data_IF_314807567844
#
_entry.id   IF_314807567844
#
_cell.length_a   1.000
_cell.length_b   1.000
_cell.length_c   1.000
_cell.angle_alpha   90.00
_cell.angle_beta   90.00
_cell.angle_gamma   90.00
#
_symmetry.space_group_name_H-M   'P 1'
#
loop_
_entity.id
_entity.type
_entity.pdbx_description
1 polymer ?
#
# COMPACT_ATOMS: atom_id res chain seq x y z
N UNK A 1 -6.92 5.58 5.01
CA UNK A 1 -5.65 5.03 3.69
C UNK A 1 -6.67 4.96 2.43
N UNK A 2 -6.92 5.38 1.17
CA UNK A 2 -7.18 4.77 0.00
C UNK A 2 -6.72 3.64 -1.14
N UNK A 3 -7.23 2.83 -1.81
CA UNK A 3 -7.31 1.70 -2.33
C UNK A 3 -7.02 1.82 -3.93
N UNK A 4 -6.54 1.15 -4.56
CA UNK A 4 -6.34 1.25 -6.04
C UNK A 4 -6.22 -0.05 -6.40
N UNK A 5 -6.55 -0.16 -7.60
CA UNK A 5 -7.14 -1.55 -7.81
C UNK A 5 -7.28 -1.41 -9.43
N UNK A 6 -6.72 -1.89 -10.13
CA UNK A 6 -6.89 -2.37 -12.13
C UNK A 6 -6.39 -3.18 -12.63
N UNK A 7 -7.03 -3.19 -13.73
CA UNK A 7 -6.36 -5.09 -14.39
C UNK A 7 -6.30 -4.55 -16.38
N UNK A 8 -5.13 -4.75 -16.44
CA UNK A 8 -5.78 -5.06 -17.97
C UNK A 8 -5.42 -6.69 -18.46
N UNK A 9 -6.36 -6.91 -19.35
CA UNK A 9 -7.26 -8.81 -19.58
C UNK A 9 -7.54 -8.83 -21.35
N UNK A 10 -7.20 -9.82 -21.60
CA UNK A 10 -8.17 -10.46 -23.00
C UNK A 10 -9.77 -10.06 -23.03
N UNK A 11 -10.12 -10.62 -21.85
CA UNK A 11 -11.74 -10.64 -21.42
C UNK A 11 -11.77 -9.47 -20.66
N UNK A 12 -13.47 -9.26 -20.74
CA UNK A 12 -14.14 -8.33 -20.10
C UNK A 12 -13.84 -8.20 -18.68
N UNK A 13 -13.65 -7.22 -17.94
CA UNK A 13 -13.18 -7.48 -16.82
C UNK A 13 -14.23 -6.55 -15.73
N UNK A 14 -15.40 -5.79 -16.00
CA UNK A 14 -15.97 -5.18 -15.47
C UNK A 14 -16.71 -5.91 -13.61
N UNK A 15 -16.82 -6.98 -13.97
CA UNK A 15 -17.47 -7.26 -12.21
C UNK A 15 -15.82 -7.91 -11.53
N UNK A 16 -15.20 -8.21 -12.51
CA UNK A 16 -13.53 -8.05 -11.80
C UNK A 16 -13.29 -7.00 -10.98
N UNK A 17 -13.39 -5.87 -11.78
CA UNK A 17 -13.23 -4.65 -11.43
C UNK A 17 -14.10 -4.20 -9.73
N UNK A 18 -15.26 -4.68 -9.86
CA UNK A 18 -16.45 -3.91 -8.82
C UNK A 18 -15.60 -5.43 -6.85
N UNK A 19 -15.52 -6.71 -7.57
CA UNK A 19 -15.05 -7.43 -6.87
C UNK A 19 -13.45 -7.00 -6.13
N UNK A 20 -12.92 -7.05 -7.21
CA UNK A 20 -11.59 -6.76 -6.59
C UNK A 20 -11.46 -5.02 -5.63
N UNK A 21 -12.06 -4.00 -6.01
CA UNK A 21 -12.16 -2.55 -5.43
C UNK A 21 -13.03 -2.70 -4.05
N UNK A 22 -14.08 -3.74 -3.68
CA UNK A 22 -14.90 -4.19 -2.75
C UNK A 22 -14.10 -4.60 -1.43
N UNK A 23 -13.12 -5.55 -2.23
CA UNK A 23 -11.63 -5.67 -0.98
C UNK A 23 -10.91 -4.71 -0.20
N UNK A 24 -10.94 -3.57 -0.98
CA UNK A 24 -10.08 -2.18 -0.77
C UNK A 24 -11.13 -1.28 0.54
N UNK A 25 -12.59 -1.72 0.24
CA UNK A 25 -13.14 -0.90 0.81
C UNK A 25 -13.11 -0.41 1.95
N UNK A 26 -12.42 -1.07 2.96
CA UNK A 26 -11.99 -0.91 4.31
C UNK A 26 -11.26 0.21 4.22
N UNK A 27 -10.17 0.41 3.47
CA UNK A 27 -9.09 1.70 2.99
C UNK A 27 -9.38 2.55 2.90
N UNK A 28 -11.13 2.59 2.53
CA UNK A 28 -11.87 3.79 2.20
C UNK A 28 -13.18 3.94 1.44
N UNK A 29 -14.15 4.72 1.93
CA UNK A 29 -15.69 4.32 1.99
C UNK A 29 -16.29 5.61 1.39
N UNK A 30 -15.75 6.68 1.34
CA UNK A 30 -16.20 7.84 1.49
C UNK A 30 -16.73 8.31 -0.49
N UNK A 31 -15.47 7.63 -1.37
CA UNK A 31 -15.62 7.54 -2.93
C UNK A 31 -15.48 6.68 -3.68
N UNK A 32 -16.21 6.13 -4.66
CA UNK A 32 -15.55 5.01 -5.52
C UNK A 32 -15.60 5.83 -6.74
N UNK A 33 -14.54 5.48 -7.53
CA UNK A 33 -14.60 5.48 -9.16
C UNK A 33 -13.44 4.40 -9.88
N UNK A 34 -14.00 4.61 -10.86
CA UNK A 34 -13.67 3.32 -12.33
C UNK A 34 -13.65 4.25 -13.26
N UNK A 35 -12.08 4.10 -14.21
CA UNK A 35 -11.89 4.23 -15.67
C UNK A 35 -11.67 3.21 -16.39
N UNK A 36 -11.89 3.18 -17.52
CA UNK A 36 -11.20 2.43 -18.49
C UNK A 36 -11.68 2.67 -19.95
N UNK A 37 -10.95 1.88 -21.09
CA UNK A 37 -11.50 1.82 -22.57
C UNK A 37 -12.54 1.56 -23.26
N UNK A 38 -13.48 2.13 -23.66
CA UNK A 38 -14.58 1.48 -24.19
C UNK A 38 -14.05 0.53 -25.26
N UNK A 39 -15.05 0.03 -26.39
CA UNK A 39 -14.62 -0.42 -27.47
C UNK A 39 -14.43 0.44 -28.30
N UNK A 40 -14.45 1.73 -28.61
CA UNK A 40 -13.17 2.81 -29.45
C UNK A 40 -12.33 3.07 -28.45
N UNK A 41 -11.91 2.78 -27.99
CA UNK A 41 -10.82 3.17 -26.70
C UNK A 41 -10.72 4.82 -26.26
N UNK A 42 -11.88 5.25 -26.05
CA UNK A 42 -12.47 6.03 -25.48
C UNK A 42 -12.50 5.91 -23.74
N UNK A 43 -11.98 7.06 -23.29
CA UNK A 43 -12.69 6.83 -21.74
C UNK A 43 -13.49 6.66 -20.98
N UNK A 44 -14.21 5.95 -20.65
CA UNK A 44 -15.76 5.80 -19.82
C UNK A 44 -14.95 5.76 -18.48
N UNK A 45 -15.74 6.83 -17.75
CA UNK A 45 -15.69 7.38 -16.23
C UNK A 45 -16.89 6.66 -15.28
N UNK A 46 -17.18 6.62 -14.27
CA UNK A 46 -17.89 6.18 -13.51
C UNK A 46 -17.30 6.40 -11.82
N UNK A 47 -18.50 7.07 -11.65
CA UNK A 47 -18.09 7.42 -10.30
C UNK A 47 -19.41 7.78 -9.45
N UNK A 48 -19.23 7.43 -7.45
CA UNK A 48 -20.07 7.33 -6.75
C UNK A 48 -19.23 8.14 -5.81
N UNK A 49 -20.08 8.93 -4.71
CA UNK A 49 -20.09 8.98 -3.36
C UNK A 49 -20.46 8.04 -2.60
N UNK A 50 -19.77 7.82 -1.12
CA UNK A 50 -20.28 6.56 -0.44
C UNK A 50 -19.45 5.15 -0.90
N UNK A 51 -20.54 4.45 0.24
CA UNK A 51 -19.81 2.89 -0.56
C UNK A 51 -19.84 2.27 -1.96
N UNK A 52 -18.98 1.25 -2.09
CA UNK A 52 -18.75 0.58 -3.58
C UNK A 52 -19.95 0.00 -4.40
N UNK A 53 -21.19 -0.18 -3.45
CA UNK A 53 -22.53 -0.62 -3.98
C UNK A 53 -22.60 0.46 -4.54
N UNK A 54 -22.59 1.98 -4.42
CA UNK A 54 -23.34 2.69 -4.98
C UNK A 54 -22.91 3.30 -6.92
N UNK A 55 -21.50 2.23 -6.87
CA UNK A 55 -21.02 2.20 -8.36
C UNK A 55 -22.25 0.56 -9.01
N UNK A 56 -22.32 0.06 -8.31
CA UNK A 56 -23.03 -1.44 -9.09
C UNK A 56 -24.32 -0.45 -10.22
N UNK A 57 -25.16 0.28 -9.81
CA UNK A 57 -26.10 0.39 -10.55
C UNK A 57 -25.27 1.38 -12.55
N UNK A 58 -24.33 1.33 -11.98
CA UNK A 58 -23.33 2.25 -13.05
C UNK A 58 -22.68 1.31 -14.33
N UNK A 59 -22.46 0.09 -13.63
CA UNK A 59 -21.34 -0.90 -14.00
C UNK A 59 -22.08 -0.83 -15.77
N UNK A 60 -23.24 -1.02 -16.33
CA UNK A 60 -23.23 -1.51 -17.41
C UNK A 60 -23.06 -0.40 -18.65
N UNK A 61 -22.30 1.24 -17.62
CA UNK A 61 -21.67 2.15 -19.04
C UNK A 61 -20.38 1.15 -18.96
N UNK A 62 -19.84 0.35 -17.93
CA UNK A 62 -18.29 -0.08 -18.37
C UNK A 62 -18.55 -1.68 -19.02
N UNK A 63 -19.86 -1.54 -19.63
CA UNK A 63 -19.56 -3.16 -20.65
C UNK A 63 -18.56 -3.17 -21.79
N UNK A 64 -17.78 -4.81 -21.50
CA UNK A 64 -16.75 -4.69 -22.76
C UNK A 64 -15.64 -4.36 -22.49
N UNK A 65 -15.30 -3.56 -21.40
CA UNK A 65 -14.12 -3.00 -20.95
C UNK A 65 -12.94 -4.42 -20.49
N UNK A 66 -11.80 -4.13 -21.18
CA UNK A 66 -10.95 -5.07 -20.91
C UNK A 66 -9.36 -4.53 -20.18
N UNK A 67 -9.51 -3.08 -19.91
CA UNK A 67 -8.74 -2.77 -19.22
C UNK A 67 -8.72 -1.15 -18.44
N UNK A 68 -8.80 -1.26 -16.78
CA UNK A 68 -9.02 0.05 -16.46
C UNK A 68 -8.76 0.24 -14.74
N UNK A 69 -8.07 1.01 -14.93
CA UNK A 69 -8.04 1.39 -13.39
C UNK A 69 -9.13 2.12 -12.27
N UNK A 70 -9.36 1.61 -10.92
CA UNK A 70 -10.26 1.91 -9.97
C UNK A 70 -9.69 2.57 -8.70
N UNK A 71 -10.47 3.24 -7.99
CA UNK A 71 -9.74 3.89 -6.73
C UNK A 71 -11.43 3.84 -5.60
N UNK A 72 -10.53 3.08 -4.43
CA UNK A 72 -11.77 3.68 -3.16
C UNK A 72 -10.94 4.80 -2.11
N UNK A 73 -11.74 6.02 -1.62
CA UNK A 73 -10.98 7.18 -1.53
C UNK A 73 -11.37 7.12 0.18
N UNK A 74 -10.79 7.81 1.14
CA UNK A 74 -10.90 8.20 1.92
C UNK A 74 -10.29 9.55 1.89
N UNK A 75 -11.57 10.74 1.83
CA UNK A 75 -11.07 11.41 1.69
C UNK A 75 -10.33 12.51 3.25
N UNK A 76 -9.03 13.05 2.18
CA UNK A 76 -7.56 13.36 3.67
C UNK A 76 -7.86 15.15 2.89
N UNK A 77 -8.07 15.87 1.41
CA UNK A 77 -8.12 16.51 0.55
C UNK A 77 -9.64 16.99 -0.14
N UNK A 78 -10.03 17.92 0.47
CA UNK A 78 -10.98 18.26 -0.31
C UNK A 78 -12.49 17.27 0.33
N UNK A 79 -13.23 17.23 -0.02
CA UNK A 79 -14.93 17.19 0.94
C UNK A 79 -15.12 15.95 -0.51
N UNK A 80 -16.38 15.06 0.54
CA UNK A 80 -16.39 13.58 -0.53
C UNK A 80 -17.37 13.77 -1.78
N UNK A 81 -16.89 14.39 -2.34
CA UNK A 81 -17.63 14.99 -3.47
C UNK A 81 -17.47 14.48 -5.09
N UNK A 82 -18.35 14.35 -5.69
CA UNK A 82 -18.28 13.79 -7.35
C UNK A 82 -17.22 14.12 -8.08
N UNK A 83 -16.65 15.19 -8.07
CA UNK A 83 -15.75 16.44 -8.65
C UNK A 83 -14.71 15.60 -7.90
N UNK A 84 -14.42 15.37 -7.00
CA UNK A 84 -13.03 15.42 -5.56
C UNK A 84 -12.60 13.34 -5.65
N UNK A 85 -13.71 13.12 -6.39
CA UNK A 85 -13.89 11.34 -6.56
C UNK A 85 -12.70 10.90 -7.78
N UNK A 86 -11.75 10.06 -7.73
CA UNK A 86 -10.99 9.31 -8.33
C UNK A 86 -11.80 8.43 -9.48
N UNK A 87 -11.30 8.03 -10.72
CA UNK A 87 -10.36 8.46 -11.44
C UNK A 87 -10.36 10.02 -11.45
N UNK A 88 -9.51 10.84 -11.65
CA UNK A 88 -9.50 12.34 -12.31
C UNK A 88 -8.98 12.15 -13.63
N UNK A 89 -9.39 13.15 -14.51
CA UNK A 89 -9.86 13.15 -16.00
C UNK A 89 -8.66 13.93 -16.63
N UNK A 90 -7.90 14.07 -17.57
CA UNK A 90 -7.34 15.75 -18.62
C UNK A 90 -7.10 14.97 -20.18
N UNK A 91 -7.60 15.57 -21.16
CA UNK A 91 -7.81 15.38 -22.17
C UNK A 91 -7.94 13.36 -22.32
N UNK A 92 -7.03 12.98 -22.89
CA UNK A 92 -7.16 11.32 -22.83
C UNK A 92 -5.66 10.60 -22.00
N UNK A 93 -5.91 10.96 -20.50
CA UNK A 93 -5.25 10.55 -19.98
C UNK A 93 -6.28 10.29 -18.57
N UNK A 94 -6.49 9.00 -18.14
CA UNK A 94 -7.07 9.12 -16.78
C UNK A 94 -6.25 8.33 -15.61
N UNK A 95 -6.21 9.32 -14.26
CA UNK A 95 -5.24 8.62 -12.99
C UNK A 95 -6.08 8.53 -11.77
N UNK A 96 -5.91 7.42 -11.16
CA UNK A 96 -5.83 6.98 -9.97
C UNK A 96 -4.89 7.61 -9.25
N UNK A 97 -5.08 7.95 -7.54
CA UNK A 97 -3.67 7.97 -6.74
C UNK A 97 -3.98 7.51 -5.18
N UNK A 98 -3.34 7.53 -4.62
CA UNK A 98 -2.52 7.31 -3.10
C UNK A 98 -1.99 7.74 -2.61
N UNK A 99 -1.91 9.26 -1.71
CA UNK A 99 -0.76 9.65 -0.72
C UNK A 99 -1.01 10.90 -0.76
N UNK A 100 -0.28 11.60 -1.14
CA UNK A 100 -0.28 13.53 -0.97
C UNK A 100 0.82 13.97 -1.51
N UNK A 101 0.20 14.99 -2.21
CA UNK A 101 1.35 15.88 -3.07
C UNK A 101 1.75 17.31 -2.48
N UNK A 102 2.92 17.05 -1.96
CA UNK A 102 3.33 18.10 -0.97
C UNK A 102 3.22 20.05 -1.61
N UNK A 103 3.65 19.47 -3.28
CA UNK A 103 4.12 20.64 -3.50
C UNK A 103 2.62 21.40 -4.79
N UNK A 104 1.76 20.21 -3.99
CA UNK A 104 0.53 20.59 -5.12
C UNK A 104 0.08 21.95 -5.55
N UNK A 105 -0.12 22.87 -4.42
CA UNK A 105 -0.71 24.24 -4.93
C UNK A 105 0.38 25.56 -6.40
N UNK A 106 1.83 24.80 -6.05
CA UNK A 106 2.78 25.08 -7.08
C UNK A 106 3.14 24.99 -8.64
N UNK A 107 2.41 23.13 -8.08
CA UNK A 107 2.04 22.85 -9.66
C UNK A 107 0.79 23.19 -10.52
N UNK A 108 0.02 23.45 -9.55
CA UNK A 108 -1.38 23.76 -10.38
C UNK A 108 -1.62 25.36 -10.66
N UNK A 109 -0.55 26.18 -9.73
CA UNK A 109 -0.32 27.35 -10.50
C UNK A 109 0.46 27.32 -11.55
N UNK A 110 1.26 26.75 -11.74
CA UNK A 110 1.94 26.48 -13.24
C UNK A 110 1.39 25.79 -14.12
N UNK A 111 0.73 25.03 -13.95
CA UNK A 111 -0.46 24.42 -15.21
C UNK A 111 -1.49 25.33 -15.21
N UNK A 112 -2.31 25.91 -14.48
CA UNK A 112 -3.06 27.49 -14.69
C UNK A 112 -2.46 28.25 -16.37
N UNK A 113 -1.28 28.32 -15.55
CA UNK A 113 -0.34 29.08 -16.83
C UNK A 113 -0.34 28.79 -17.88
N UNK A 114 -0.31 27.01 -18.02
CA UNK A 114 -0.40 26.68 -19.35
C UNK A 114 -1.66 26.05 -19.81
N UNK A 115 -3.22 27.05 -19.55
CA UNK A 115 -4.54 27.13 -19.72
C UNK A 115 -5.00 25.62 -19.35
N UNK A 116 -4.56 24.69 -17.95
CA UNK A 116 -5.02 23.97 -17.69
C UNK A 116 -5.84 23.84 -16.84
N UNK A 117 -7.32 23.79 -16.97
CA UNK A 117 -8.43 23.94 -16.28
C UNK A 117 -8.93 23.02 -14.61
N UNK A 118 -8.70 23.79 -13.87
CA UNK A 118 -9.07 22.27 -12.33
C UNK A 118 -10.44 21.89 -12.13
N UNK A 119 -10.77 20.91 -12.05
CA UNK A 119 -12.45 20.64 -11.53
C UNK A 119 -12.47 20.22 -10.23
N UNK A 120 -11.46 20.04 -9.54
CA UNK A 120 -11.64 19.68 -8.75
C UNK A 120 -11.09 20.12 -7.39
N UNK A 121 -10.55 19.83 -6.07
CA UNK A 121 -10.26 20.50 -4.53
C UNK A 121 -8.99 19.68 -4.05
N UNK A 122 -8.87 18.55 -5.15
CA UNK A 122 -7.67 17.47 -4.75
C UNK A 122 -6.01 17.73 -4.55
N UNK A 123 -5.58 17.44 -4.56
CA UNK A 123 -4.00 17.60 -4.27
C UNK A 123 -3.62 16.44 -5.80
N UNK A 124 -4.41 15.50 -6.37
CA UNK A 124 -4.40 14.13 -6.92
C UNK A 124 -4.71 15.10 -8.83
N UNK A 125 -5.36 16.16 -8.84
CA UNK A 125 -5.57 16.15 -10.52
C UNK A 125 -4.62 16.94 -11.29
N UNK A 126 -4.04 17.64 -10.41
CA UNK A 126 -2.56 18.07 -10.22
C UNK A 126 -1.37 16.74 -11.35
N UNK A 127 -1.28 15.62 -11.06
CA UNK A 127 -0.67 14.66 -11.40
C UNK A 127 -1.11 14.11 -13.12
N UNK A 128 -2.51 14.28 -13.14
CA UNK A 128 -3.47 13.91 -14.35
C UNK A 128 -2.84 15.07 -15.69
N UNK A 129 -2.80 16.60 -14.83
CA UNK A 129 -2.89 17.45 -15.98
C UNK A 129 -1.51 17.33 -16.23
N UNK A 130 -0.40 17.44 -15.23
CA UNK A 130 0.92 17.10 -15.31
C UNK A 130 1.54 16.08 -16.48
N UNK A 131 0.95 15.18 -16.12
CA UNK A 131 1.30 13.91 -17.38
C UNK A 131 0.26 13.90 -18.34
N UNK A 132 -0.37 14.67 -18.85
CA UNK A 132 -0.85 15.01 -20.28
C UNK A 132 -0.20 15.88 -21.01
N UNK A 133 0.54 17.21 -19.62
CA UNK A 133 1.35 18.38 -20.61
C UNK A 133 2.91 17.71 -20.75
N UNK A 134 3.02 16.46 -20.04
CA UNK A 134 4.33 15.42 -20.82
C UNK A 134 4.25 14.66 -21.51
N UNK A 135 3.02 14.02 -22.15
CA UNK A 135 2.61 13.30 -22.89
C UNK A 135 2.31 13.91 -24.50
N UNK A 136 1.65 15.07 -23.95
CA UNK A 136 1.57 16.69 -25.65
C UNK A 136 2.99 17.09 -25.81
N UNK A 137 4.33 17.01 -24.60
CA UNK A 137 5.63 17.36 -25.69
C UNK A 137 6.44 16.15 -26.06
N UNK A 138 6.12 14.97 -25.57
CA UNK A 138 6.67 13.85 -25.80
C UNK A 138 6.11 12.60 -26.67
N UNK A 139 4.62 12.39 -26.72
CA UNK A 139 4.23 11.17 -27.34
C UNK A 139 4.37 10.25 -26.86
N UNK A 140 4.79 10.18 -25.64
CA UNK A 140 5.35 8.63 -24.98
C UNK A 140 5.32 8.75 -23.35
N UNK A 141 4.14 7.95 -23.19
CA UNK A 141 3.97 7.64 -21.63
C UNK A 141 4.87 7.29 -20.80
N UNK A 142 5.83 6.04 -21.42
CA UNK A 142 6.99 6.19 -20.00
C UNK A 142 8.26 7.43 -19.74
N UNK A 143 8.10 8.11 -20.70
CA UNK A 143 8.94 9.82 -20.50
C UNK A 143 8.08 10.60 -19.87
N UNK A 144 6.29 10.82 -19.81
CA UNK A 144 5.58 11.46 -19.20
C UNK A 144 5.30 10.72 -17.70
N UNK A 145 5.72 9.69 -17.74
CA UNK A 145 5.25 9.56 -15.77
C UNK A 145 6.25 9.42 -15.66
N UNK A 146 7.36 9.41 -16.08
CA UNK A 146 9.04 9.46 -15.52
C UNK A 146 9.03 11.42 -15.21
N UNK A 147 8.48 12.07 -16.02
CA UNK A 147 8.47 13.39 -15.74
C UNK A 147 7.42 14.26 -14.84
N UNK A 148 6.83 13.46 -14.60
CA UNK A 148 5.64 13.63 -13.88
C UNK A 148 6.15 13.19 -12.38
N UNK A 149 6.49 12.23 -11.93
CA UNK A 149 6.92 11.43 -10.90
C UNK A 149 8.23 12.77 -10.38
N UNK A 150 9.43 12.88 -11.56
CA UNK A 150 10.80 13.68 -10.83
C UNK A 150 9.75 15.15 -10.24
N UNK A 151 8.78 15.69 -10.75
CA UNK A 151 8.15 16.99 -10.57
C UNK A 151 7.12 16.99 -9.25
N UNK A 152 6.82 15.37 -8.89
CA UNK A 152 5.87 15.84 -7.76
C UNK A 152 7.13 15.48 -6.23
N UNK A 153 6.56 16.24 -5.06
CA UNK A 153 7.00 16.36 -3.80
C UNK A 153 6.11 15.62 -3.00
N UNK A 154 6.70 14.80 -1.97
CA UNK A 154 5.37 14.24 -0.97
C UNK A 154 5.62 12.20 -1.20
N UNK A 155 4.70 11.83 -1.03
CA UNK A 155 4.05 9.82 -1.09
C UNK A 155 3.00 9.79 -2.13
N UNK A 156 3.42 9.18 -3.02
CA UNK A 156 2.36 8.36 -4.19
C UNK A 156 2.56 7.02 -4.67
N UNK A 157 1.35 7.28 -5.08
CA UNK A 157 1.25 5.36 -5.93
C UNK A 157 0.04 5.62 -6.83
N UNK A 158 0.75 5.81 -8.31
CA UNK A 158 -0.19 6.34 -9.34
C UNK A 158 -0.52 5.48 -10.32
N UNK A 159 -1.60 4.91 -10.14
CA UNK A 159 -2.09 4.29 -11.85
C UNK A 159 -3.11 4.93 -12.94
N UNK A 160 -2.44 5.15 -14.04
CA UNK A 160 -2.57 5.88 -15.45
C UNK A 160 -3.21 5.05 -16.58
N UNK A 161 -4.26 5.63 -17.09
CA UNK A 161 -4.33 4.95 -18.64
C UNK A 161 -4.62 6.24 -19.53
N UNK A 162 -3.76 5.63 -20.86
CA UNK A 162 -4.41 6.98 -22.00
C UNK A 162 -5.35 6.21 -23.14
N UNK A 163 -6.21 6.94 -23.70
CA UNK A 163 -6.87 6.96 -24.68
C UNK A 163 -6.14 6.25 -26.13
N UNK A 164 -4.90 7.51 -26.32
CA UNK A 164 -3.80 6.97 -27.34
C UNK A 164 -3.36 5.51 -27.68
N UNK A 165 -3.18 5.29 -26.13
CA UNK A 165 -2.47 3.48 -25.87
C UNK A 165 -3.22 2.71 -25.25
N UNK A 166 -4.61 2.43 -25.55
CA UNK A 166 -5.61 1.36 -25.08
C UNK A 166 -4.82 0.43 -24.51
N UNK A 167 -5.41 -0.14 -23.68
CA UNK A 167 -4.91 -1.61 -23.19
C UNK A 167 -3.62 -1.87 -22.30
N UNK A 168 -3.11 -0.58 -21.93
CA UNK A 168 -1.88 -0.37 -21.25
C UNK A 168 -2.24 0.69 -19.81
N UNK A 169 -1.73 -0.11 -18.60
CA UNK A 169 -1.69 1.01 -17.63
C UNK A 169 0.39 1.22 -17.26
N UNK A 170 0.11 2.12 -16.59
CA UNK A 170 1.39 2.97 -16.29
C UNK A 170 1.27 3.47 -15.25
N UNK A 171 2.68 2.93 -14.11
CA UNK A 171 2.13 3.40 -12.67
C UNK A 171 3.62 3.50 -12.14
N UNK A 172 3.63 4.57 -11.13
CA UNK A 172 4.62 4.60 -9.85
C UNK A 172 4.23 4.96 -8.76
N UNK A 173 5.61 4.45 -8.17
CA UNK A 173 5.12 4.89 -6.63
C UNK A 173 6.31 5.11 -5.77
N UNK A 174 5.82 6.12 -4.60
CA UNK A 174 7.15 6.90 -3.77
C UNK A 174 6.32 6.50 -2.39
N UNK A 175 6.70 5.95 -1.40
CA UNK A 175 6.45 5.96 -0.37
C UNK A 175 4.95 5.47 0.29
N UNK A 176 4.39 5.16 -0.92
CA UNK A 176 2.82 4.45 -1.43
C UNK A 176 3.04 3.28 -1.88
N UNK A 177 2.94 1.49 -1.28
CA UNK A 177 2.78 0.59 -2.16
C UNK A 177 2.04 0.61 -2.93
N UNK A 178 2.91 -0.03 -4.43
CA UNK A 178 1.94 -0.67 -5.12
C UNK A 178 2.49 -2.26 -5.65
N UNK A 179 1.63 -2.99 -6.05
CA UNK A 179 2.04 -4.46 -6.16
C UNK A 179 1.43 -5.18 -7.76
N UNK A 180 2.41 -5.66 -8.00
CA UNK A 180 1.62 -5.97 -9.38
C UNK A 180 1.32 -7.47 -9.75
N UNK A 181 0.20 -7.68 -9.88
CA UNK A 181 -0.13 -9.36 -9.91
C UNK A 181 0.36 -10.29 -11.60
N UNK A 182 0.83 -11.08 -11.57
CA UNK A 182 0.97 -11.71 -12.94
C UNK A 182 0.12 -12.91 -12.85
N UNK A 183 -1.11 -12.68 -13.94
CA UNK A 183 -2.06 -13.86 -14.39
C UNK A 183 -1.72 -14.42 -16.00
N UNK A 184 -2.31 -15.49 -16.12
CA UNK A 184 -2.51 -15.58 -17.32
C UNK A 184 -2.99 -14.45 -18.68
N UNK A 185 -4.13 -14.69 -18.50
CA UNK A 185 -5.15 -13.77 -19.42
C UNK A 185 -5.24 -12.30 -19.13
N UNK A 186 -4.47 -11.87 -17.91
CA UNK A 186 -4.60 -11.24 -17.32
C UNK A 186 -3.69 -9.95 -16.73
N UNK A 187 -3.04 -9.63 -16.13
CA UNK A 187 -2.47 -8.59 -15.56
C UNK A 187 -2.92 -7.53 -14.56
N UNK A 188 -2.64 -7.35 -13.05
CA UNK A 188 -3.55 -6.48 -12.34
C UNK A 188 -2.20 -5.66 -11.74
N UNK A 189 -3.06 -4.57 -10.59
CA UNK A 189 -1.95 -3.78 -10.56
C UNK A 189 -3.11 -3.61 -8.70
N UNK A 190 -2.67 -3.53 -8.04
CA UNK A 190 -3.36 -2.86 -6.60
C UNK A 190 -1.97 -2.21 -5.64
N UNK A 191 -2.53 -1.38 -5.14
CA UNK A 191 -1.93 -0.70 -3.31
C UNK A 191 -2.03 -1.91 -2.03
N UNK A 192 -2.90 -3.04 -2.52
CA UNK A 192 -2.46 -4.42 -1.83
C UNK A 192 -3.12 -5.86 -2.04
N UNK A 193 -2.53 -6.65 -1.83
CA UNK A 193 -2.50 -7.93 -2.06
C UNK A 193 -3.51 -9.00 -2.05
N UNK A 194 -4.75 -8.57 -1.49
CA UNK A 194 -5.80 -8.89 -0.88
C UNK A 194 -7.14 -9.06 -2.77
N UNK A 195 -7.10 -7.84 -3.59
CA UNK A 195 -7.71 -8.26 -4.59
C UNK A 195 -6.75 -9.03 -5.48
N UNK A 196 -5.61 -9.33 -5.31
CA UNK A 196 -4.72 -10.03 -6.25
C UNK A 196 -5.03 -11.49 -6.34
N UNK A 197 -4.91 -11.84 -5.03
CA UNK A 197 -5.04 -13.23 -5.03
C UNK A 197 -6.38 -14.31 -5.02
N UNK A 198 -7.45 -13.15 -5.59
CA UNK A 198 -8.26 -14.10 -5.83
C UNK A 198 -8.14 -14.74 -7.57
N UNK A 199 -7.18 -14.04 -7.86
CA UNK A 199 -7.27 -13.92 -9.81
C UNK A 199 -5.65 -14.32 -10.00
N UNK A 200 -4.62 -14.39 -8.66
CA UNK A 200 -3.39 -15.23 -9.37
C UNK A 200 -2.74 -15.09 -8.19
N UNK A 201 -1.62 -15.70 -7.41
CA UNK A 201 -0.78 -16.01 -6.59
C UNK A 201 0.46 -15.87 -6.89
N UNK A 202 0.83 -15.35 -8.17
CA UNK A 202 2.15 -14.41 -8.57
C UNK A 202 1.92 -12.89 -8.52
N UNK A 203 2.95 -12.32 -7.77
CA UNK A 203 3.02 -11.25 -8.06
C UNK A 203 4.19 -10.50 -7.83
N UNK A 204 4.40 -9.55 -8.02
CA UNK A 204 5.86 -8.56 -8.00
C UNK A 204 5.65 -7.03 -7.43
N UNK A 205 6.28 -7.46 -5.77
CA UNK A 205 6.01 -5.54 -5.22
C UNK A 205 6.87 -4.78 -6.20
N UNK A 206 6.17 -3.24 -6.46
CA UNK A 206 7.36 -2.36 -6.74
C UNK A 206 7.91 -1.23 -5.38
N UNK A 207 9.37 -1.36 -5.94
CA UNK A 207 10.04 -0.13 -5.04
C UNK A 207 10.20 0.83 -5.36
N UNK A 208 10.53 2.16 -4.63
CA UNK A 208 10.15 3.80 -4.66
C UNK A 208 10.97 4.21 -5.76
N UNK A 209 10.52 4.77 -6.57
CA UNK A 209 10.91 5.19 -7.71
C UNK A 209 10.99 4.11 -8.96
N UNK A 210 10.16 3.25 -8.54
CA UNK A 210 10.11 2.24 -9.96
C UNK A 210 8.84 2.65 -11.13
N UNK A 211 8.89 2.37 -11.97
CA UNK A 211 8.10 2.45 -13.52
C UNK A 211 7.32 1.43 -13.60
N UNK A 212 6.48 1.29 -14.07
CA UNK A 212 6.14 -0.32 -14.13
C UNK A 212 4.94 0.06 -15.75
N UNK A 213 4.91 -0.47 -17.30
CA UNK A 213 3.82 -0.55 -18.01
C UNK A 213 3.16 -1.72 -17.72
N UNK A 214 1.83 -2.35 -18.17
CA UNK A 214 1.49 -3.27 -17.90
C UNK A 214 0.18 -3.21 -18.96
N UNK A 215 0.03 -4.69 -19.73
CA UNK A 215 -0.95 -4.59 -20.50
C UNK A 215 -1.66 -6.73 -19.83
N UNK A 216 -2.45 -7.10 -21.00
CA UNK A 216 -2.65 -8.20 -20.90
C UNK A 216 -1.78 -9.69 -20.66
N UNK A 217 -0.80 -9.54 -21.58
CA UNK A 217 0.31 -10.50 -21.67
C UNK A 217 1.96 -10.42 -21.40
N UNK A 218 1.71 -9.07 -20.46
CA UNK A 218 3.28 -8.30 -20.08
C UNK A 218 3.50 -7.62 -18.94
N UNK A 219 4.30 -7.46 -18.00
CA UNK A 219 4.48 -6.75 -17.30
C UNK A 219 6.25 -6.58 -17.31
N UNK A 220 6.51 -4.69 -17.65
CA UNK A 220 7.80 -3.65 -17.59
C UNK A 220 7.91 -3.62 -17.02
N UNK A 221 8.67 -3.49 -15.64
CA UNK A 221 9.26 -2.60 -14.69
C UNK A 221 10.56 -2.34 -15.15
N UNK A 222 10.46 -0.75 -14.55
CA UNK A 222 12.07 0.40 -15.43
C UNK A 222 11.79 1.52 -14.30
N UNK A 223 13.21 1.57 -14.49
CA UNK A 223 13.78 2.88 -14.04
C UNK A 223 13.59 4.04 -14.82
N UNK A 224 13.85 5.48 -13.71
CA UNK A 224 13.92 6.55 -14.58
C UNK A 224 15.05 6.85 -16.13
N UNK A 225 15.55 6.00 -16.15
CA UNK A 225 16.40 6.27 -17.38
C UNK A 225 15.96 4.96 -18.25
N UNK A 226 14.33 4.65 -18.00
CA UNK A 226 13.65 3.72 -19.07
C UNK A 226 14.36 2.24 -19.03
N UNK A 227 15.67 2.04 -18.69
CA UNK A 227 15.90 0.92 -18.25
C UNK A 227 15.31 -0.24 -17.48
N UNK A 228 15.19 -1.08 -17.95
CA UNK A 228 14.55 -2.07 -17.39
C UNK A 228 15.04 -2.97 -16.30
N UNK A 229 14.44 -3.23 -15.30
CA UNK A 229 14.12 -4.04 -14.25
C UNK A 229 13.85 -5.34 -14.13
N UNK A 230 14.24 -6.08 -13.87
CA UNK A 230 14.05 -7.89 -13.71
C UNK A 230 14.10 -7.82 -12.30
N UNK A 231 12.74 -8.40 -11.78
CA UNK A 231 12.13 -8.73 -10.36
C UNK A 231 11.97 -10.12 -10.77
N UNK A 232 12.24 -10.90 -9.14
CA UNK A 232 11.65 -12.14 -8.93
C UNK A 232 9.97 -11.90 -8.54
N UNK A 233 9.01 -13.01 -9.47
CA UNK A 233 7.94 -13.12 -8.67
C UNK A 233 7.60 -13.91 -7.97
N UNK A 234 6.97 -13.33 -6.91
CA UNK A 234 7.01 -13.57 -5.77
C UNK A 234 5.47 -15.06 -5.38
N UNK A 235 5.30 -15.61 -4.59
CA UNK A 235 4.07 -16.53 -4.14
C UNK A 235 3.63 -16.56 -2.84
N UNK A 236 2.31 -15.27 -3.31
CA UNK A 236 1.19 -15.40 -2.06
C UNK A 236 1.26 -16.31 -1.33
N UNK A 237 0.99 -16.77 0.19
CA UNK A 237 0.78 -17.76 0.90
C UNK A 237 -0.56 -17.23 1.34
N UNK A 238 -1.02 -16.52 1.24
CA UNK A 238 -2.66 -16.15 1.54
C UNK A 238 -3.74 -16.59 1.12
N UNK A 239 -4.51 -17.26 1.71
CA UNK A 239 -6.01 -18.18 1.39
C UNK A 239 -7.11 -17.35 1.06
N UNK A 240 -7.47 -17.59 0.32
CA UNK A 240 -8.85 -17.22 -0.15
C UNK A 240 -10.18 -16.52 0.97
N UNK A 241 -9.90 -17.92 1.96
CA UNK A 241 -10.92 -17.91 2.91
C UNK A 241 -10.71 -17.25 3.87
N UNK A 242 -9.43 -16.48 4.42
CA UNK A 242 -9.32 -15.48 5.16
C UNK A 242 -10.01 -14.09 4.95
N UNK A 243 -10.08 -13.90 4.17
CA UNK A 243 -11.13 -12.97 3.52
C UNK A 243 -12.77 -12.99 3.85
N UNK A 244 -12.92 -13.79 4.33
CA UNK A 244 -14.64 -14.35 4.50
C UNK A 244 -15.03 -13.44 5.91
N UNK A 245 -16.24 -14.07 6.45
CA UNK A 245 -17.39 -13.10 7.30
C UNK A 245 -17.38 -14.12 8.42
N UNK A 246 -17.05 -15.52 7.82
CA UNK A 246 -17.15 -17.11 8.76
C UNK A 246 -18.36 -16.64 9.29
N UNK A 247 -19.30 -16.48 9.18
CA UNK A 247 -20.49 -16.51 10.13
C UNK A 247 -20.83 -15.28 10.89
N UNK A 248 -20.11 -14.40 10.82
CA UNK A 248 -20.16 -13.18 11.86
C UNK A 248 -20.87 -11.95 10.93
N UNK A 249 -21.65 -11.15 11.74
CA UNK A 249 -22.35 -10.39 11.11
C UNK A 249 -21.06 -9.09 10.30
N UNK A 250 -20.31 -8.52 11.56
CA UNK A 250 -19.46 -7.43 10.73
C UNK A 250 -17.93 -8.75 11.26
N UNK A 251 -17.40 -7.56 10.10
CA UNK A 251 -15.63 -7.79 10.06
C UNK A 251 -14.81 -7.79 11.42
N UNK A 252 -15.35 -6.49 11.93
CA UNK A 252 -14.55 -6.37 13.59
C UNK A 252 -15.19 -6.91 14.46
N UNK A 253 -16.34 -7.82 14.27
CA UNK A 253 -17.00 -8.80 15.51
C UNK A 253 -15.97 -10.24 14.88
N UNK A 254 -15.67 -10.34 14.06
CA UNK A 254 -14.80 -11.61 13.60
C UNK A 254 -13.48 -11.56 14.42
N UNK A 255 -12.86 -10.65 13.82
CA UNK A 255 -11.36 -10.05 14.33
C UNK A 255 -11.52 -10.42 15.79
N UNK A 256 -12.41 -9.67 16.69
CA UNK A 256 -12.87 -9.83 17.95
C UNK A 256 -12.49 -11.12 18.46
N UNK A 257 -13.58 -12.11 18.10
CA UNK A 257 -13.30 -13.63 18.33
C UNK A 257 -11.91 -14.39 17.68
N UNK A 258 -11.59 -13.91 16.73
CA UNK A 258 -10.49 -14.51 16.00
C UNK A 258 -8.92 -14.25 17.17
N UNK A 259 -9.25 -13.59 18.04
CA UNK A 259 -7.61 -13.22 18.65
C UNK A 259 -7.54 -14.22 19.57
N UNK A 260 -8.62 -15.34 20.15
CA UNK A 260 -8.48 -16.27 20.90
C UNK A 260 -7.35 -17.35 20.00
N UNK A 261 -8.29 -17.65 19.04
CA UNK A 261 -7.41 -18.81 17.88
C UNK A 261 -6.12 -18.13 17.80
N UNK A 262 -5.24 -16.90 17.17
CA UNK A 262 -4.44 -16.34 16.70
C UNK A 262 -3.66 -16.18 17.59
N UNK A 263 -3.71 -16.40 19.01
CA UNK A 263 -3.10 -16.25 20.03
C UNK A 263 -2.09 -17.49 20.65
N UNK A 264 -3.20 -18.64 20.07
CA UNK A 264 -2.93 -20.05 20.31
C UNK A 264 -2.08 -20.38 19.33
N UNK A 265 -2.13 -20.19 18.55
CA UNK A 265 -1.72 -20.57 16.78
C UNK A 265 -0.39 -19.49 17.25
N UNK A 266 -0.21 -18.81 17.23
CA UNK A 266 1.01 -18.05 17.79
C UNK A 266 1.99 -18.55 19.02
N UNK A 267 1.69 -18.79 20.25
CA UNK A 267 1.88 -19.54 21.09
C UNK A 267 2.54 -20.96 20.74
N UNK A 268 1.78 -21.57 19.84
CA UNK A 268 1.91 -23.33 19.29
C UNK A 268 3.32 -23.59 18.59
N UNK A 269 3.35 -22.35 17.78
CA UNK A 269 4.11 -22.14 16.72
C UNK A 269 5.76 -21.54 17.37
N UNK A 270 5.37 -20.78 18.45
CA UNK A 270 7.00 -20.17 18.59
C UNK A 270 7.38 -20.21 20.24
N UNK A 271 6.36 -21.01 20.69
CA UNK A 271 7.02 -21.57 22.65
C UNK A 271 7.08 -22.88 22.22
N UNK A 272 7.93 -23.72 22.53
CA UNK A 272 8.60 -24.70 22.84
C UNK A 272 8.37 -25.18 24.28
N UNK A 273 8.64 -26.57 24.68
CA UNK A 273 8.37 -27.00 26.04
C UNK A 273 8.38 -25.82 27.06
N UNK A 274 9.87 -25.44 26.98
CA UNK A 274 10.11 -24.70 28.04
C UNK A 274 10.83 -22.89 27.46
N UNK A 275 10.57 -22.94 26.67
CA UNK A 275 11.50 -21.41 25.76
C UNK A 275 11.15 -21.17 24.25
N UNK A 276 11.38 -19.54 24.23
CA UNK A 276 10.28 -19.36 22.53
C UNK A 276 11.97 -20.27 22.03
N UNK A 277 11.63 -20.54 20.29
CA UNK A 277 12.22 -20.78 19.33
C UNK A 277 12.87 -20.26 19.08
N UNK A 278 14.12 -20.10 19.09
CA UNK A 278 15.48 -19.09 18.71
C UNK A 278 15.16 -18.46 17.09
N UNK A 279 14.77 -19.48 15.99
CA UNK A 279 14.57 -18.92 14.52
C UNK A 279 13.74 -17.93 14.78
N UNK A 280 12.69 -17.76 15.28
CA UNK A 280 11.27 -16.97 15.30
C UNK A 280 11.27 -15.21 14.46
N UNK A 281 12.66 -15.35 15.02
CA UNK A 281 13.05 -13.52 14.16
C UNK A 281 13.82 -14.39 13.21
N UNK A 282 14.47 -14.73 12.66
CA UNK A 282 15.21 -15.51 11.29
C UNK A 282 16.26 -16.09 11.62
N UNK A 283 16.89 -16.52 10.82
CA UNK A 283 18.70 -16.99 10.92
C UNK A 283 19.74 -16.69 11.68
N UNK A 284 20.15 -17.54 12.70
CA UNK A 284 21.36 -16.72 13.52
C UNK A 284 20.98 -15.83 14.26
N UNK A 285 19.58 -15.46 14.55
CA UNK A 285 19.58 -14.50 15.79
C UNK A 285 19.92 -14.68 17.32
N UNK A 286 19.65 -15.55 17.47
CA UNK A 286 20.07 -15.93 19.27
C UNK A 286 21.15 -14.96 19.14
N UNK A 287 22.70 -14.85 18.78
CA UNK A 287 23.80 -14.38 19.04
C UNK A 287 23.67 -12.65 18.91
N UNK A 288 22.71 -12.62 18.05
CA UNK A 288 22.47 -11.19 17.45
C UNK A 288 21.81 -10.13 19.43
N UNK A 289 20.80 -11.37 19.58
CA UNK A 289 19.67 -11.13 20.58
C UNK A 289 20.22 -11.00 22.04
N UNK A 290 21.54 -11.82 21.98
CA UNK A 290 21.91 -12.32 23.52
C UNK A 290 23.03 -11.35 24.12
N UNK A 291 23.74 -10.15 22.91
CA UNK A 291 24.22 -9.05 23.08
C UNK A 291 23.52 -7.68 23.52
N UNK A 292 22.08 -7.91 23.47
CA UNK A 292 20.82 -6.40 23.32
C UNK A 292 20.78 -6.13 24.96
N UNK A 293 21.05 -4.88 25.35
CA UNK A 293 21.03 -3.95 26.67
C UNK A 293 19.92 -3.33 26.15
N UNK A 294 19.30 -2.85 24.96
CA UNK A 294 18.57 -1.56 24.72
C UNK A 294 18.00 -1.91 23.59
N UNK A 295 16.37 -1.81 23.76
CA UNK A 295 15.76 -1.81 22.92
C UNK A 295 14.47 -0.59 22.68
N UNK A 296 14.66 -0.19 21.68
CA UNK A 296 14.27 1.28 20.80
C UNK A 296 13.01 1.23 20.25
N UNK A 297 11.90 0.80 20.49
CA UNK A 297 10.66 1.10 20.04
C UNK A 297 9.91 2.00 19.15
N UNK A 298 9.87 1.97 18.26
CA UNK A 298 9.02 3.35 17.62
C UNK A 298 7.72 2.57 16.69
N UNK A 299 6.53 3.27 16.74
CA UNK A 299 5.26 2.99 16.20
C UNK A 299 4.62 4.09 15.81
N UNK A 300 3.67 3.64 15.48
CA UNK A 300 2.36 4.83 15.35
C UNK A 300 0.96 4.25 16.43
N UNK A 301 0.01 5.02 16.70
CA UNK A 301 -0.77 4.75 17.12
C UNK A 301 -1.31 3.32 18.24
N UNK A 302 -1.95 2.51 18.12
CA UNK A 302 -2.52 1.32 19.05
C UNK A 302 -1.26 0.71 18.99
N UNK A 303 -0.08 0.63 17.73
CA UNK A 303 0.76 -0.07 17.75
C UNK A 303 2.26 0.45 19.08
N UNK A 304 1.89 1.84 18.96
CA UNK A 304 3.24 2.93 20.26
C UNK A 304 2.32 2.41 21.32
N UNK A 305 0.94 2.19 21.48
CA UNK A 305 0.38 2.49 22.95
C UNK A 305 0.56 0.15 23.30
N UNK A 306 0.71 -0.53 22.95
CA UNK A 306 1.40 -1.62 23.03
C UNK A 306 2.75 -2.17 23.12
N UNK A 307 3.59 -0.55 22.22
CA UNK A 307 5.06 -0.89 22.76
C UNK A 307 5.10 -0.37 24.04
N UNK A 308 4.41 0.55 24.99
CA UNK A 308 4.49 0.98 25.99
C UNK A 308 3.76 -0.13 27.22
N UNK A 309 3.47 -1.39 26.56
CA UNK A 309 3.00 -2.07 27.66
C UNK A 309 4.58 -3.19 27.27
N UNK A 310 4.95 -3.54 26.33
CA UNK A 310 5.98 -4.10 26.07
C UNK A 310 7.10 -3.63 26.87
N UNK A 311 7.86 -2.30 26.56
CA UNK A 311 8.52 -1.76 27.52
C UNK A 311 7.98 -2.34 29.14
N UNK A 312 7.45 -1.57 29.67
CA UNK A 312 7.63 -1.74 31.29
C UNK A 312 7.43 -3.30 31.39
N UNK A 313 6.83 -4.49 30.36
CA UNK A 313 7.07 -5.90 31.08
C UNK A 313 8.84 -5.98 30.67
N UNK A 314 9.14 -6.08 29.51
CA UNK A 314 10.45 -5.60 29.44
C UNK A 314 11.57 -5.35 30.40
N UNK A 315 11.52 -4.23 30.85
CA UNK A 315 12.31 -3.98 32.22
C UNK A 315 11.60 -4.38 33.40
N UNK A 316 10.69 -5.07 34.25
CA UNK A 316 10.19 -5.68 34.81
C UNK A 316 10.81 -6.98 35.60
N UNK A 317 10.85 -8.09 33.73
CA UNK A 317 11.25 -9.08 33.72
C UNK A 317 12.94 -9.07 33.68
N UNK A 318 13.32 -8.43 32.94
CA UNK A 318 14.93 -8.48 32.29
C UNK A 318 15.59 -7.23 33.18
N UNK A 319 17.08 -7.19 32.48
CA UNK A 319 17.88 -5.74 32.38
C UNK A 319 17.95 -4.86 31.59
N UNK A 320 17.41 -5.01 30.44
CA UNK A 320 17.35 -4.67 29.24
C UNK A 320 16.33 -3.11 29.54
N UNK A 321 16.84 -1.99 29.18
CA UNK A 321 16.17 -0.93 29.38
C UNK A 321 15.36 -0.28 27.79
N UNK A 322 14.19 -0.31 28.11
CA UNK A 322 13.59 0.22 26.85
C UNK A 322 13.05 1.54 26.12
N UNK A 323 13.08 2.42 25.54
CA UNK A 323 12.54 3.36 25.22
C UNK A 323 11.41 3.36 23.85
N UNK A 324 10.54 3.62 24.29
CA UNK A 324 9.03 3.79 22.96
C UNK A 324 9.12 5.06 22.67
N UNK A 325 8.97 5.74 21.46
CA UNK A 325 8.54 6.59 20.44
C UNK A 325 7.63 6.13 19.48
N UNK A 326 7.28 7.65 19.34
CA UNK A 326 5.95 8.13 17.97
C UNK A 326 6.95 8.19 17.20
N UNK A 327 6.40 7.08 16.10
CA UNK A 327 7.16 7.25 15.06
C UNK A 327 6.76 8.81 14.03
N UNK A 328 6.09 8.99 14.22
CA UNK A 328 6.46 10.67 13.46
C UNK A 328 6.97 12.00 13.93
N UNK A 329 7.10 11.62 15.20
CA UNK A 329 8.14 12.41 16.07
C UNK A 329 9.57 11.93 15.85
N UNK A 330 9.94 10.85 16.00
CA UNK A 330 11.20 9.88 15.88
C UNK A 330 12.11 10.45 14.72
N UNK A 331 10.93 10.81 13.83
CA UNK A 331 11.95 10.82 11.88
C UNK A 331 12.39 12.20 12.60
N UNK A 332 11.95 13.23 13.13
CA UNK A 332 12.94 14.55 13.07
C UNK A 332 13.67 14.83 14.24
N UNK A 333 13.27 14.06 15.27
CA UNK A 333 14.76 14.13 16.42
C UNK A 333 16.22 13.99 16.15
N UNK A 334 16.91 14.37 16.23
CA UNK A 334 18.51 13.86 16.56
C UNK A 334 18.43 12.91 17.95
N UNK A 335 18.86 11.88 17.26
CA UNK A 335 18.91 10.54 18.07
C UNK A 335 20.30 9.87 18.43
N UNK A 336 20.57 9.84 19.51
CA UNK A 336 22.07 9.38 20.44
C UNK A 336 21.62 7.47 20.60
N UNK A 337 21.95 6.86 19.74
CA UNK A 337 22.09 5.57 19.89
C UNK A 337 22.95 5.03 20.88
N UNK A 338 22.15 4.50 21.71
CA UNK A 338 23.22 3.91 22.99
C UNK A 338 23.81 2.37 22.25
N UNK A 339 25.13 2.27 22.68
CA UNK A 339 25.43 0.73 21.99
C UNK A 339 24.74 -0.53 22.50
N UNK A 340 24.56 -1.81 22.00
CA UNK A 340 23.74 -2.65 21.44
C UNK A 340 21.94 -2.46 21.83
N UNK A 341 22.15 -1.37 21.04
CA UNK A 341 20.88 -1.01 20.61
C UNK A 341 19.90 -2.11 19.97
N UNK A 342 18.91 -2.72 20.32
CA UNK A 342 17.87 -2.96 18.87
C UNK A 342 16.69 -2.20 18.89
N UNK A 343 16.23 -1.82 17.28
CA UNK A 343 15.84 -1.04 17.16
C UNK A 343 13.91 -1.81 16.19
N UNK A 344 13.55 -1.59 16.89
CA UNK A 344 11.97 -2.73 16.87
C UNK A 344 10.59 -1.70 16.45
N UNK A 345 10.60 -1.95 15.22
CA UNK A 345 9.32 -1.21 15.11
C UNK A 345 8.21 -2.27 14.70
N UNK A 346 7.09 -1.43 15.17
CA UNK A 346 5.65 -2.44 14.97
C UNK A 346 4.65 -1.38 13.66
N UNK A 347 3.88 -2.56 13.32
CA UNK A 347 3.01 -1.82 12.33
C UNK A 347 2.47 -3.36 11.68
N UNK A 348 0.81 -2.80 12.03
CA UNK A 348 -0.30 -4.16 11.53
C UNK A 348 0.16 -4.49 10.07
N UNK A 349 0.00 -3.45 8.86
CA UNK A 349 0.03 -3.53 7.34
C UNK A 349 1.48 -3.38 6.97
N UNK A 350 2.88 -2.98 7.67
CA UNK A 350 4.03 -2.42 7.71
C UNK A 350 4.44 -1.56 6.20
N UNK A 351 3.06 -0.98 6.17
CA UNK A 351 3.10 0.52 5.22
C UNK A 351 2.62 1.58 5.56
N UNK A 352 2.77 1.45 6.81
CA UNK A 352 2.96 2.84 7.40
C UNK A 352 4.56 4.05 7.35
N UNK A 353 3.54 4.95 6.97
CA UNK A 353 4.98 6.18 6.42
C UNK A 353 5.40 6.53 7.21
N UNK A 354 5.10 6.87 8.17
CA UNK A 354 5.82 7.55 9.43
C UNK A 354 7.08 6.36 10.41
N UNK A 355 6.32 4.87 10.16
CA UNK A 355 7.01 3.59 11.21
C UNK A 355 8.23 3.61 9.65
N UNK A 356 7.52 3.35 8.28
CA UNK A 356 9.08 2.85 7.65
C UNK A 356 10.12 4.24 7.36
N UNK A 357 9.85 5.67 7.24
CA UNK A 357 10.87 6.96 7.28
C UNK A 357 11.67 6.26 8.71
N UNK A 358 11.09 6.09 9.98
CA UNK A 358 11.85 5.97 11.31
C UNK A 358 12.58 5.11 10.75
N UNK A 359 12.26 3.31 10.78
CA UNK A 359 13.63 2.88 9.84
C UNK A 359 14.50 2.61 9.01
N UNK A 360 14.12 3.61 7.96
CA UNK A 360 15.31 4.67 6.99
C UNK A 360 16.14 5.31 7.26
N UNK A 361 15.61 5.85 8.59
CA UNK A 361 17.06 6.75 9.42
C UNK A 361 16.91 6.02 10.12
N UNK A 362 16.66 5.38 11.06
CA UNK A 362 17.42 3.87 11.76
C UNK A 362 18.58 3.51 11.45
N UNK A 363 17.97 2.67 10.22
CA UNK A 363 19.28 2.26 9.06
C UNK A 363 20.60 2.77 8.91
N UNK A 364 20.50 4.31 9.21
CA UNK A 364 21.72 5.25 8.52
C UNK A 364 22.37 4.96 9.84
N UNK A 365 21.57 5.05 11.35
CA UNK A 365 22.35 4.75 12.82
C UNK A 365 22.79 3.61 13.03
N UNK A 366 23.74 3.75 14.54
CA UNK A 366 24.78 2.65 14.76
C UNK A 366 23.58 1.61 15.84
N UNK A 367 22.35 1.62 15.19
CA UNK A 367 21.76 0.16 15.73
C UNK A 367 22.76 -1.21 15.58
N UNK A 368 22.35 -1.80 16.44
CA UNK A 368 22.97 -3.12 16.42
C UNK A 368 22.14 -4.00 15.82
N UNK A 369 20.82 -4.14 15.44
CA UNK A 369 20.25 -4.90 15.03
C UNK A 369 18.87 -3.72 14.37
N UNK A 370 17.80 -4.22 13.20
CA UNK A 370 16.65 -3.45 13.17
C UNK A 370 15.26 -4.89 13.31
N UNK A 371 14.20 -4.95 14.00
CA UNK A 371 13.06 -5.68 14.39
C UNK A 371 11.98 -5.03 13.92
N UNK A 372 10.86 -6.05 12.64
CA UNK A 372 9.99 -6.18 12.53
C UNK A 372 9.04 -6.52 13.21
N UNK A 373 7.75 -6.17 13.81
CA UNK A 373 7.10 -6.83 14.59
C UNK A 373 5.82 -6.61 13.52
N UNK A 374 5.25 -7.48 12.10
CA UNK A 374 4.30 -7.20 11.60
C UNK A 374 3.51 -8.26 11.75
N UNK A 375 2.19 -8.07 10.80
CA UNK A 375 1.50 -9.00 10.09
C UNK A 375 1.20 -9.47 8.65
N UNK A 376 2.19 -8.08 8.06
CA UNK A 376 1.94 -8.77 6.59
C UNK A 376 3.51 -9.15 5.76
N UNK A 377 4.10 -10.62 4.96
CA UNK A 377 5.34 -10.98 5.43
C UNK A 377 5.75 -10.10 4.22
N UNK A 378 5.64 -9.69 3.15
CA UNK A 378 5.81 -8.86 2.17
C UNK A 378 5.42 -7.55 2.15
N UNK A 379 5.75 -7.23 3.44
CA UNK A 379 5.25 -5.45 3.38
C UNK A 379 6.84 -4.64 3.61
N UNK A 380 6.74 -3.84 3.12
CA UNK A 380 7.69 -2.47 3.08
C UNK A 380 8.87 -2.99 4.37
N UNK A 381 8.25 -2.34 5.37
CA UNK A 381 8.65 -2.49 6.58
C UNK A 381 9.50 -4.23 6.65
N UNK A 382 8.93 -5.24 6.35
CA UNK A 382 9.64 -6.66 6.67
C UNK A 382 10.56 -6.47 5.74
N UNK A 383 10.89 -6.07 4.62
CA UNK A 383 11.88 -6.66 3.53
C UNK A 383 12.85 -5.29 3.89
N UNK A 384 13.10 -4.67 4.63
CA UNK A 384 13.52 -3.42 5.26
C UNK A 384 14.33 -3.54 6.43
N UNK A 385 13.64 -4.60 7.20
CA UNK A 385 14.38 -5.02 8.64
C UNK A 385 15.30 -6.70 8.56
N UNK A 386 16.60 -5.98 9.20
CA UNK A 386 17.35 -7.39 9.36
C UNK A 386 16.68 -8.61 10.39
N UNK A 387 15.54 -8.34 11.07
CA UNK A 387 14.71 -9.37 11.20
C UNK A 387 13.33 -9.18 11.25
N UNK A 388 12.59 -10.33 11.16
CA UNK A 388 11.11 -10.11 10.96
C UNK A 388 10.40 -11.29 11.98
N UNK A 389 9.34 -10.41 12.81
CA UNK A 389 8.39 -11.38 13.48
C UNK A 389 6.57 -11.42 13.02
N UNK A 390 6.77 -12.08 12.13
CA UNK A 390 5.17 -12.24 11.63
C UNK A 390 4.30 -12.46 12.29
N UNK A 391 3.08 -12.07 12.83
CA UNK A 391 2.00 -12.52 13.56
C UNK A 391 0.84 -13.45 13.10
N UNK A 392 1.24 -13.50 11.69
CA UNK A 392 -0.38 -13.84 10.68
C UNK A 392 -1.46 -13.86 11.27
N UNK A 393 -2.13 -13.13 11.71
CA UNK A 393 -3.38 -12.75 12.11
C UNK A 393 -4.28 -12.58 11.54
N UNK A 394 -3.94 -13.19 10.28
CA UNK A 394 -5.02 -13.20 8.74
C UNK A 394 -4.79 -11.55 8.17
N UNK A 395 -5.65 -11.23 7.50
CA UNK A 395 -6.27 -9.92 7.10
C UNK A 395 -6.74 -9.02 8.08
N UNK A 396 -6.52 -8.01 8.26
CA UNK A 396 -7.20 -6.66 9.18
C UNK A 396 -8.33 -6.03 7.86
N UNK A 397 -9.22 -6.22 8.03
CA UNK A 397 -10.62 -5.72 7.45
C UNK A 397 -11.25 -3.95 8.01
N UNK A 398 -11.34 -4.53 9.64
CA UNK A 398 -12.29 -3.89 10.10
C UNK A 398 -10.67 -2.58 11.15
N UNK A 399 -10.23 -1.51 10.13
CA UNK A 399 -9.36 -0.66 10.68
C UNK A 399 -9.39 0.01 12.30
N UNK A 400 -9.27 -1.68 13.16
CA UNK A 400 -8.98 -1.21 14.31
C UNK A 400 -8.38 -1.65 14.87
N UNK A 401 -6.93 -1.16 15.09
CA UNK A 401 -5.45 -1.34 15.00
C UNK A 401 -5.47 -2.43 16.44
N UNK A 402 -6.46 -2.50 17.63
CA UNK A 402 -6.38 -3.31 18.73
C UNK A 402 -6.66 -4.72 18.43
N UNK A 403 -7.22 -5.02 16.94
CA UNK A 403 -8.02 -6.30 16.89
C UNK A 403 -6.66 -7.34 17.07
N UNK A 404 -5.90 -7.00 16.47
CA UNK A 404 -4.32 -7.78 16.06
C UNK A 404 -3.34 -7.44 17.05
N UNK A 405 -3.01 -6.61 17.37
CA UNK A 405 -1.96 -6.04 18.45
C UNK A 405 -2.22 -5.81 20.06
N UNK A 406 -3.12 -6.10 20.39
CA UNK A 406 -3.27 -5.94 21.69
C UNK A 406 -3.39 -7.63 21.92
N UNK A 407 -1.95 -7.99 22.48
CA UNK A 407 -2.12 -8.93 23.34
C UNK A 407 -2.20 -8.84 24.84
N UNK A 408 -3.51 -9.60 25.14
CA UNK A 408 -3.97 -9.48 26.47
C UNK A 408 -2.89 -10.50 27.23
#
# INVERSE_FOLDING_TARGET
MCGIFGISSTKPISNQLIKGLSKLEYRGYDSAGISGHDINSKLVTIKATGPIKNLKHKLSKLKGITTAVSHTRWATHGQPTLKNTHPHLSEYIGIVHNGIIENYLDLKLYLKKKGYVFSSDTDSEVICHLMNYYFNKSADMQSSIISTANSLEGSYAIAAINSHIPHTIYTSCKGSPIILGKGVDANYISSDITPIVDHTKHFIPMDDSEFAEINSTSIKIFNKNKRTIRKPTKVSKINKNQASLMGHRHFMHKEIYEQRTIIQDMTSRFVGKNKILPNIFGHNTDKLLENIEHIHFVACGTSYHASLVAKDWIEQFTKITCTAEVASEYKYKKINVLPKTLFVSISQSGETADTISSLKKALKLSYTNTLAICNVAESTLTRLSGMNFLMNAGPEISAVSYTHLRAH
#
